data_IF_555888600882
#
_entry.id   IF_555888600882
#
_cell.length_a   1.000
_cell.length_b   1.000
_cell.length_c   1.000
_cell.angle_alpha   90.00
_cell.angle_beta   90.00
_cell.angle_gamma   90.00
#
_symmetry.space_group_name_H-M   'P 1'
#
loop_
_entity.id
_entity.type
_entity.pdbx_description
1 polymer ?
#
# COMPACT_ATOMS: atom_id res chain seq x y z
N UNK A 1 -7.04 28.45 46.67
CA UNK A 1 -8.95 29.26 47.29
C UNK A 1 -8.28 30.38 47.21
N UNK A 2 -9.24 31.70 47.39
CA UNK A 2 -9.60 31.96 45.75
C UNK A 2 -9.14 33.07 45.08
N UNK A 3 -10.05 34.50 44.13
CA UNK A 3 -9.77 34.36 42.83
C UNK A 3 -9.59 36.11 42.76
N UNK A 4 -9.40 36.27 41.47
CA UNK A 4 -9.63 37.68 40.81
C UNK A 4 -9.98 37.17 39.25
N UNK A 5 -11.03 37.24 38.30
CA UNK A 5 -11.25 37.34 37.30
C UNK A 5 -11.22 38.61 36.59
N UNK A 6 -11.73 38.71 35.26
CA UNK A 6 -11.18 39.45 34.15
C UNK A 6 -11.34 40.47 33.59
N UNK A 7 -11.18 41.30 32.47
CA UNK A 7 -11.81 41.56 31.57
C UNK A 7 -10.97 43.65 31.55
N UNK A 8 -10.37 42.94 30.20
CA UNK A 8 -10.00 44.01 29.13
C UNK A 8 -11.28 43.87 28.15
N UNK A 9 -12.40 44.45 27.25
CA UNK A 9 -12.12 46.05 27.67
C UNK A 9 -11.70 46.35 25.88
N UNK A 10 -12.33 46.59 25.02
CA UNK A 10 -12.28 46.52 23.72
C UNK A 10 -13.40 47.26 23.25
N UNK A 11 -13.52 48.81 22.50
CA UNK A 11 -14.65 49.42 22.20
C UNK A 11 -15.32 49.42 21.02
N UNK A 12 -16.63 49.53 20.54
CA UNK A 12 -17.77 49.94 20.09
C UNK A 12 -17.08 50.74 19.14
N UNK A 13 -17.21 50.11 17.86
CA UNK A 13 -16.96 51.04 16.61
C UNK A 13 -18.36 50.46 15.93
N UNK A 14 -19.66 51.44 15.91
CA UNK A 14 -20.45 52.45 14.98
C UNK A 14 -19.96 52.34 13.25
N UNK A 15 -20.22 51.46 12.40
CA UNK A 15 -19.96 51.40 11.16
C UNK A 15 -20.80 51.39 10.21
N UNK A 16 -22.56 52.11 9.84
CA UNK A 16 -22.82 52.10 8.53
C UNK A 16 -23.32 50.93 7.84
N UNK A 17 -24.45 51.08 7.76
CA UNK A 17 -25.64 50.40 6.56
C UNK A 17 -25.03 50.94 5.54
N UNK A 18 -24.64 50.09 4.32
CA UNK A 18 -24.70 50.53 3.12
C UNK A 18 -25.58 48.99 2.35
N UNK A 19 -26.77 50.25 2.32
CA UNK A 19 -27.91 49.42 1.34
C UNK A 19 -27.36 49.14 -0.18
N UNK A 20 -26.95 48.12 -0.88
CA UNK A 20 -26.33 47.61 -2.09
C UNK A 20 -26.93 46.86 -2.54
N UNK A 21 -28.19 47.49 -3.33
CA UNK A 21 -29.10 47.04 -4.42
C UNK A 21 -28.24 46.05 -5.31
N UNK A 22 -27.94 44.77 -5.55
CA UNK A 22 -27.46 44.12 -6.64
C UNK A 22 -28.88 43.74 -7.41
N UNK A 23 -28.79 44.05 -8.64
CA UNK A 23 -29.86 43.42 -9.19
C UNK A 23 -28.88 42.76 -10.47
N UNK A 24 -29.10 41.16 -10.78
CA UNK A 24 -28.47 40.89 -11.31
C UNK A 24 -29.59 39.92 -11.99
N UNK A 25 -29.45 39.69 -13.56
CA UNK A 25 -30.38 38.94 -14.38
C UNK A 25 -30.46 37.31 -14.29
N UNK A 26 -30.58 36.93 -14.70
CA UNK A 26 -30.49 35.34 -14.42
C UNK A 26 -30.16 34.43 -15.54
N UNK A 27 -29.38 34.01 -15.33
CA UNK A 27 -28.83 32.56 -15.83
C UNK A 27 -29.03 31.47 -15.18
N UNK A 28 -30.48 30.44 -15.43
CA UNK A 28 -30.75 29.51 -15.30
C UNK A 28 -29.41 28.33 -15.54
N UNK A 29 -28.09 28.54 -14.67
CA UNK A 29 -27.28 27.16 -15.34
C UNK A 29 -27.61 26.02 -15.01
N UNK A 30 -27.74 25.05 -16.05
CA UNK A 30 -28.41 24.33 -16.42
C UNK A 30 -27.62 22.98 -15.74
N UNK A 31 -27.46 22.45 -14.46
CA UNK A 31 -26.13 21.75 -13.56
C UNK A 31 -26.52 20.26 -14.69
N UNK A 32 -25.59 20.09 -15.08
CA UNK A 32 -25.16 19.01 -15.94
C UNK A 32 -25.03 17.83 -14.88
N UNK A 33 -25.89 17.00 -14.72
CA UNK A 33 -25.62 15.72 -14.16
C UNK A 33 -24.74 14.87 -14.53
N UNK A 34 -23.28 15.06 -14.84
CA UNK A 34 -22.32 14.26 -15.14
C UNK A 34 -22.59 12.96 -14.39
N UNK A 35 -23.11 12.01 -14.61
CA UNK A 35 -23.57 10.85 -14.48
C UNK A 35 -22.37 10.10 -14.69
N UNK A 36 -21.56 9.79 -13.84
CA UNK A 36 -20.21 8.94 -13.80
C UNK A 36 -20.70 7.84 -14.43
N UNK A 37 -20.69 7.00 -16.02
CA UNK A 37 -20.64 6.12 -16.67
C UNK A 37 -19.87 4.92 -15.26
N UNK A 38 -19.90 3.68 -15.03
CA UNK A 38 -18.96 2.86 -14.51
C UNK A 38 -17.90 2.70 -15.62
N UNK A 39 -16.86 3.34 -15.89
CA UNK A 39 -15.50 3.05 -16.81
C UNK A 39 -15.41 1.85 -16.73
N UNK A 40 -15.49 1.08 -17.70
CA UNK A 40 -14.95 -0.53 -17.69
C UNK A 40 -13.40 -0.33 -17.11
N UNK A 41 -13.19 -2.02 -16.11
CA UNK A 41 -12.30 -2.15 -16.14
C UNK A 41 -11.18 -1.40 -17.04
N UNK A 42 -9.72 -1.34 -16.93
CA UNK A 42 -9.01 -0.27 -18.06
C UNK A 42 -8.30 -1.75 -18.78
N UNK A 43 -8.60 -1.83 -20.08
CA UNK A 43 -7.91 -2.89 -20.65
C UNK A 43 -6.47 -3.52 -20.25
N UNK A 44 -6.14 -4.09 -20.41
CA UNK A 44 -5.01 -4.57 -19.76
C UNK A 44 -4.08 -4.15 -20.69
N UNK A 45 -3.26 -2.74 -20.41
CA UNK A 45 -2.44 -1.89 -20.99
C UNK A 45 -1.11 -2.57 -21.67
N UNK A 46 -1.32 -2.42 -22.96
CA UNK A 46 -0.65 -3.07 -24.22
C UNK A 46 1.16 -3.23 -23.02
N UNK A 47 1.88 -4.20 -23.01
CA UNK A 47 3.16 -4.20 -21.95
C UNK A 47 2.46 -4.47 -20.49
N UNK A 48 2.11 -4.69 -20.07
CA UNK A 48 1.47 -5.14 -18.49
C UNK A 48 1.45 -6.81 -18.49
N UNK A 49 2.17 -7.42 -17.51
CA UNK A 49 2.25 -8.60 -16.67
C UNK A 49 1.29 -9.06 -16.37
N UNK A 50 -0.08 -9.48 -16.24
CA UNK A 50 -0.95 -10.25 -15.20
C UNK A 50 -0.26 -11.65 -14.28
N UNK A 51 -0.19 -11.21 -13.29
CA UNK A 51 -0.17 -12.60 -11.95
C UNK A 51 -1.17 -12.49 -11.15
N UNK A 52 -1.82 -13.61 -11.18
CA UNK A 52 -3.15 -14.04 -10.30
C UNK A 52 -2.52 -13.61 -8.92
N UNK A 53 -3.70 -13.39 -8.48
CA UNK A 53 -3.76 -13.09 -6.80
C UNK A 53 -4.88 -14.53 -6.40
N UNK A 54 -4.35 -14.69 -4.93
CA UNK A 54 -5.70 -15.58 -4.24
C UNK A 54 -5.61 -14.10 -3.00
N UNK A 55 -7.16 -14.03 -3.58
CA UNK A 55 -7.57 -13.02 -2.10
C UNK A 55 -8.84 -13.66 -1.18
N UNK A 56 -7.95 -13.27 0.19
CA UNK A 56 -9.07 -13.70 1.12
C UNK A 56 -9.87 -12.99 1.74
N UNK A 57 -11.01 -12.77 1.88
CA UNK A 57 -12.23 -11.89 2.59
C UNK A 57 -12.43 -12.47 4.19
N UNK A 58 -12.41 -12.04 5.52
CA UNK A 58 -13.06 -12.40 6.29
C UNK A 58 -13.62 -11.18 7.01
N UNK A 59 -14.90 -11.00 6.87
CA UNK A 59 -15.61 -9.57 7.65
C UNK A 59 -15.12 -8.30 6.49
N UNK A 60 -14.58 -7.43 7.04
CA UNK A 60 -13.87 -6.76 6.49
C UNK A 60 -12.54 -6.43 6.28
N UNK A 61 -11.37 -7.13 6.71
CA UNK A 61 -10.24 -7.55 6.37
C UNK A 61 -10.19 -8.45 4.94
N UNK A 62 -9.42 -8.00 3.61
CA UNK A 62 -8.98 -8.20 3.25
C UNK A 62 -7.52 -8.61 2.63
N UNK A 63 -7.03 -9.53 2.49
CA UNK A 63 -5.75 -9.96 1.84
C UNK A 63 -5.69 -10.13 0.53
N UNK A 64 -4.60 -9.36 -0.30
CA UNK A 64 -4.24 -10.46 -1.12
C UNK A 64 -2.42 -10.76 -1.09
N UNK A 65 -2.81 -11.90 -1.75
CA UNK A 65 -1.59 -12.85 -1.65
C UNK A 65 -0.79 -12.80 -3.30
N UNK A 66 0.39 -12.69 -3.37
CA UNK A 66 1.17 -12.63 -4.36
C UNK A 66 2.02 -14.24 -4.43
N UNK A 67 1.92 -15.09 -5.62
CA UNK A 67 2.54 -15.84 -5.59
C UNK A 67 3.55 -15.91 -6.22
N UNK A 68 5.05 -15.53 -4.99
CA UNK A 68 6.68 -15.32 -5.64
C UNK A 68 7.59 -16.72 -5.15
N UNK A 69 8.06 -16.49 -6.57
CA UNK A 69 9.29 -17.79 -6.53
C UNK A 69 10.65 -17.09 -6.12
N UNK A 70 11.16 -17.70 -5.13
CA UNK A 70 12.31 -16.95 -5.02
C UNK A 70 13.77 -18.12 -5.07
N UNK A 71 14.85 -17.85 -5.65
CA UNK A 71 16.05 -18.90 -6.61
C UNK A 71 15.24 -19.97 -7.03
N UNK A 72 13.76 -19.99 -8.07
CA UNK A 72 13.86 -20.86 -8.16
C UNK A 72 12.70 -22.32 -7.60
N UNK A 73 12.11 -21.58 -6.10
CA UNK A 73 11.49 -22.58 -5.09
C UNK A 73 10.35 -21.77 -4.94
N UNK A 74 9.43 -22.21 -4.78
CA UNK A 74 8.22 -21.69 -4.57
C UNK A 74 7.08 -22.42 -5.35
N UNK A 75 5.75 -21.68 -5.91
CA UNK A 75 5.42 -20.00 -5.34
C UNK A 75 5.00 -20.27 -3.80
N UNK A 76 6.47 -19.25 -2.79
CA UNK A 76 5.94 -18.78 -1.51
C UNK A 76 4.41 -17.58 -1.88
N UNK A 77 3.70 -17.76 -0.28
CA UNK A 77 2.66 -17.09 -0.10
C UNK A 77 2.99 -15.04 -0.22
N UNK A 78 3.35 -14.52 -0.82
CA UNK A 78 3.91 -13.80 -0.14
C UNK A 78 2.30 -12.34 -0.27
N UNK A 79 1.95 -11.51 0.86
CA UNK A 79 1.16 -10.66 0.89
C UNK A 79 1.44 -9.52 0.40
N UNK A 80 0.43 -8.98 -0.86
CA UNK A 80 0.83 -7.66 -0.95
C UNK A 80 0.75 -6.53 -0.53
N UNK A 81 1.31 -5.71 0.42
CA UNK A 81 1.56 -4.53 1.34
C UNK A 81 1.93 -2.96 0.68
N UNK A 82 1.36 -2.32 -0.26
CA UNK A 82 1.68 -1.12 -0.05
C UNK A 82 1.83 -0.11 1.31
N UNK A 83 1.53 -0.71 2.04
CA UNK A 83 1.84 0.30 2.78
C UNK A 83 3.15 -0.16 3.82
N UNK A 84 3.91 -1.17 3.29
CA UNK A 84 5.15 -1.34 4.13
C UNK A 84 6.14 -0.99 3.21
N UNK A 85 7.08 0.09 4.11
CA UNK A 85 8.61 0.64 3.64
C UNK A 85 9.17 -0.57 2.47
N UNK A 86 9.13 -1.88 3.46
CA UNK A 86 10.59 -3.08 3.30
C UNK A 86 9.75 -4.32 2.71
N UNK A 87 9.79 -5.01 1.86
CA UNK A 87 9.63 -6.22 1.71
C UNK A 87 10.38 -7.79 2.88
N UNK A 88 9.21 -8.42 2.94
CA UNK A 88 9.89 -9.37 4.20
C UNK A 88 9.12 -10.70 3.89
N UNK A 89 10.65 -11.38 4.16
CA UNK A 89 11.10 -13.31 3.83
C UNK A 89 10.61 -13.86 5.59
N UNK A 90 9.78 -14.88 5.37
CA UNK A 90 9.06 -15.43 6.45
C UNK A 90 10.52 -15.96 6.59
N UNK A 91 11.37 -16.32 8.12
CA UNK A 91 12.40 -16.89 8.76
C UNK A 91 12.25 -18.30 8.37
N UNK A 92 11.06 -18.76 8.18
CA UNK A 92 11.13 -20.55 7.40
C UNK A 92 11.93 -20.36 5.69
N UNK A 93 11.19 -19.62 5.32
CA UNK A 93 11.81 -19.92 4.04
C UNK A 93 12.75 -18.82 3.74
N UNK A 94 13.29 -18.14 4.31
CA UNK A 94 14.71 -17.61 4.52
C UNK A 94 15.85 -19.11 5.34
N UNK A 95 15.40 -19.67 6.11
CA UNK A 95 15.88 -21.04 6.42
C UNK A 95 16.30 -21.93 5.20
N UNK A 96 14.43 -22.17 4.91
CA UNK A 96 14.60 -23.14 3.74
C UNK A 96 15.46 -22.89 2.30
N UNK A 97 15.72 -21.78 1.95
CA UNK A 97 16.23 -21.02 0.87
C UNK A 97 18.12 -21.30 0.95
N UNK A 98 17.98 -21.00 2.17
CA UNK A 98 19.49 -20.74 2.88
C UNK A 98 20.16 -19.20 2.04
N UNK A 99 19.43 -18.22 2.31
CA UNK A 99 19.41 -17.12 1.83
C UNK A 99 20.58 -16.45 2.93
N UNK A 100 21.33 -15.60 1.93
CA UNK A 100 22.56 -15.17 2.53
C UNK A 100 21.81 -13.88 3.55
N UNK A 101 22.84 -14.24 4.63
CA UNK A 101 22.48 -12.67 5.91
C UNK A 101 23.61 -12.05 5.59
N UNK A 102 22.83 -10.37 5.28
CA UNK A 102 24.11 -9.54 4.92
C UNK A 102 25.00 -9.12 6.59
N UNK A 103 24.44 -9.78 8.01
CA UNK A 103 24.61 -9.51 9.50
C UNK A 103 24.03 -8.00 10.03
N UNK A 104 23.34 -7.24 8.77
CA UNK A 104 22.57 -5.92 9.21
C UNK A 104 21.55 -6.37 10.11
N UNK A 105 20.94 -5.78 10.75
CA UNK A 105 19.50 -5.24 11.33
C UNK A 105 19.43 -4.07 10.94
N UNK A 106 17.55 -3.89 10.67
CA UNK A 106 16.92 -3.10 9.99
C UNK A 106 15.53 -2.74 11.20
N UNK A 107 15.81 -1.43 11.73
CA UNK A 107 14.71 -1.53 12.39
C UNK A 107 13.78 -1.15 12.19
N UNK A 108 12.18 -1.77 12.10
CA UNK A 108 10.62 -2.04 12.07
C UNK A 108 9.99 -1.25 12.85
N UNK A 109 9.25 -0.49 12.21
CA UNK A 109 8.47 -0.16 13.35
C UNK A 109 6.61 -0.23 12.89
N UNK A 110 6.15 -0.95 14.05
CA UNK A 110 4.48 -1.19 13.60
C UNK A 110 3.66 -0.69 14.61
N UNK A 111 2.20 -1.40 14.84
CA UNK A 111 1.54 -0.81 15.54
C UNK A 111 2.00 -1.13 17.09
N UNK A 112 2.79 -2.00 17.58
CA UNK A 112 2.90 -3.12 18.86
C UNK A 112 4.49 -2.47 19.22
N UNK A 113 5.30 -1.46 18.35
CA UNK A 113 6.47 -0.84 18.70
C UNK A 113 7.48 -0.32 17.60
N UNK A 114 8.79 -0.88 17.87
CA UNK A 114 10.06 -1.13 17.32
C UNK A 114 10.57 -2.14 17.49
N UNK A 115 11.31 -2.81 16.44
CA UNK A 115 12.38 -3.36 16.40
C UNK A 115 13.41 -3.99 15.66
N UNK A 116 14.60 -4.58 16.29
CA UNK A 116 15.43 -4.73 14.97
C UNK A 116 15.41 -6.11 14.44
N UNK A 117 15.40 -6.26 13.48
CA UNK A 117 15.07 -7.27 12.41
C UNK A 117 16.25 -7.56 11.44
N UNK A 118 16.64 -9.05 11.36
CA UNK A 118 17.81 -9.49 10.58
C UNK A 118 17.22 -9.13 9.39
N UNK A 119 18.43 -9.19 8.25
CA UNK A 119 18.38 -8.61 7.04
C UNK A 119 18.89 -9.72 5.84
N UNK A 120 18.67 -10.43 5.07
CA UNK A 120 18.62 -11.26 3.62
C UNK A 120 19.29 -10.38 2.58
N UNK A 121 19.87 -11.13 1.76
CA UNK A 121 19.81 -11.19 0.57
C UNK A 121 19.13 -11.78 -0.38
N UNK A 122 18.30 -10.95 -1.52
CA UNK A 122 17.72 -12.07 -1.90
C UNK A 122 17.62 -11.19 -3.53
N UNK A 123 18.62 -12.23 -4.28
CA UNK A 123 19.13 -12.04 -5.53
C UNK A 123 18.50 -12.51 -6.48
N UNK A 124 17.50 -13.32 -6.64
CA UNK A 124 16.57 -13.62 -7.81
C UNK A 124 15.35 -13.88 -7.22
N UNK A 125 14.21 -13.54 -7.72
CA UNK A 125 12.54 -13.91 -7.03
C UNK A 125 11.54 -13.26 -8.18
N UNK A 126 10.97 -13.51 -8.84
CA UNK A 126 9.92 -13.54 -9.29
C UNK A 126 7.98 -13.19 -9.57
N UNK A 127 7.44 -12.60 -9.12
CA UNK A 127 5.73 -12.92 -9.40
C UNK A 127 5.43 -12.92 -10.71
N UNK A 128 4.94 -14.19 -10.83
CA UNK A 128 5.07 -14.74 -12.12
C UNK A 128 6.00 -14.80 -12.92
N UNK A 129 5.83 -14.56 -14.19
CA UNK A 129 6.88 -14.15 -15.21
C UNK A 129 7.62 -12.93 -14.62
N UNK A 130 7.20 -11.82 -14.02
CA UNK A 130 8.00 -10.91 -14.03
C UNK A 130 8.88 -11.08 -12.52
N UNK A 131 10.18 -10.36 -13.38
CA UNK A 131 11.35 -9.94 -12.52
C UNK A 131 11.17 -9.33 -11.60
N UNK A 132 11.51 -9.45 -10.33
CA UNK A 132 11.60 -8.35 -9.09
C UNK A 132 12.53 -7.38 -8.54
N UNK A 133 13.48 -7.97 -9.42
CA UNK A 133 14.96 -7.49 -9.08
C UNK A 133 15.74 -7.84 -7.76
N UNK A 134 16.80 -8.00 -7.71
CA UNK A 134 17.53 -8.32 -6.00
C UNK A 134 17.14 -7.11 -5.04
N UNK A 135 17.19 -7.51 -3.68
CA UNK A 135 16.75 -6.97 -2.96
C UNK A 135 17.58 -7.39 -1.65
N UNK A 136 17.86 -6.18 -0.87
CA UNK A 136 17.50 -6.93 0.65
C UNK A 136 16.48 -6.64 1.09
N UNK A 137 16.28 -7.97 2.17
CA UNK A 137 14.57 -7.88 2.40
C UNK A 137 15.01 -8.13 4.01
N UNK A 138 13.96 -8.24 4.98
CA UNK A 138 14.10 -7.91 6.38
C UNK A 138 13.55 -9.42 6.92
N UNK A 139 14.13 -10.03 7.51
CA UNK A 139 13.63 -11.20 8.27
C UNK A 139 12.30 -11.33 9.31
N UNK A 140 11.17 -11.92 9.32
CA UNK A 140 10.24 -11.62 10.34
C UNK A 140 9.77 -13.17 10.51
N UNK A 141 9.30 -13.64 12.04
CA UNK A 141 8.91 -14.76 12.13
C UNK A 141 6.95 -14.61 11.67
N UNK A 142 6.90 -15.13 10.82
CA UNK A 142 5.11 -14.69 10.48
C UNK A 142 4.23 -15.86 11.04
N UNK A 143 4.75 -16.75 12.12
CA UNK A 143 4.28 -17.91 12.45
C UNK A 143 3.07 -17.39 13.49
N UNK A 144 3.32 -16.12 13.95
CA UNK A 144 2.67 -15.17 15.07
C UNK A 144 1.34 -14.59 14.24
N UNK A 145 1.39 -14.50 13.20
CA UNK A 145 0.20 -14.08 12.35
C UNK A 145 -1.09 -14.68 12.63
N UNK A 146 -1.69 -14.23 13.91
CA UNK A 146 -2.76 -15.18 14.37
C UNK A 146 -4.05 -14.45 12.97
N UNK A 147 -4.61 -15.03 12.92
CA UNK A 147 -6.19 -15.21 12.10
C UNK A 147 -5.43 -15.68 10.60
N UNK A 148 -4.48 -15.44 9.98
CA UNK A 148 -3.61 -16.04 8.17
C UNK A 148 -2.82 -16.69 8.11
N UNK A 149 -3.57 -18.00 8.04
CA UNK A 149 -3.08 -19.14 7.95
C UNK A 149 -1.72 -19.19 6.32
N UNK A 150 -0.39 -19.29 7.22
CA UNK A 150 0.53 -19.56 6.09
C UNK A 150 0.78 -18.14 5.09
N UNK A 151 0.85 -16.96 5.93
CA UNK A 151 1.56 -15.96 5.03
C UNK A 151 3.28 -16.10 5.05
N UNK A 152 3.46 -16.35 4.45
CA UNK A 152 5.41 -16.65 4.11
C UNK A 152 6.07 -15.43 3.58
N UNK A 153 6.05 -14.51 3.30
CA UNK A 153 6.51 -13.21 2.54
C UNK A 153 4.97 -11.90 2.84
N UNK A 154 5.84 -11.20 2.52
CA UNK A 154 5.24 -9.53 2.43
C UNK A 154 5.84 -8.75 1.02
N UNK A 155 5.44 -8.70 0.49
CA UNK A 155 6.05 -7.63 -0.96
C UNK A 155 5.82 -6.27 -0.84
N UNK A 156 6.63 -5.06 -0.63
CA UNK A 156 6.69 -4.06 0.37
C UNK A 156 6.63 -3.04 -0.57
N UNK A 157 6.91 -1.64 -0.78
CA UNK A 157 6.77 -0.77 -1.41
C UNK A 157 8.54 -0.31 -2.14
N UNK A 158 9.45 -1.11 -1.18
CA UNK A 158 10.76 -1.25 -1.71
C UNK A 158 10.88 -1.83 -3.30
N UNK A 159 10.30 -2.58 -3.38
CA UNK A 159 9.68 -3.90 -4.86
C UNK A 159 8.74 -2.68 -5.45
N UNK A 160 7.78 -2.89 -4.75
CA UNK A 160 6.16 -2.30 -5.95
C UNK A 160 6.92 -1.13 -6.61
N UNK A 161 7.52 0.01 -5.65
CA UNK A 161 7.49 1.54 -6.25
C UNK A 161 8.32 1.20 -7.51
N UNK A 162 8.89 0.23 -7.74
CA UNK A 162 9.98 -0.21 -9.03
C UNK A 162 9.77 0.13 -10.83
N UNK A 163 7.91 -0.10 -10.71
CA UNK A 163 7.32 -0.86 -11.53
C UNK A 163 6.83 0.98 -12.18
N UNK A 164 7.01 1.66 -10.88
CA UNK A 164 6.11 2.87 -11.85
C UNK A 164 4.81 3.21 -11.25
N UNK A 165 4.35 2.03 -11.72
CA UNK A 165 2.33 2.04 -11.51
C UNK A 165 2.33 0.33 -11.29
N UNK A 166 1.29 -0.18 -10.14
CA UNK A 166 0.72 -1.68 -10.17
C UNK A 166 -0.68 -1.19 -10.45
N UNK A 167 -1.48 -2.16 -10.66
CA UNK A 167 -3.53 -2.35 -10.79
C UNK A 167 -3.23 -3.29 -9.66
N UNK A 168 -4.13 -2.85 -8.70
CA UNK A 168 -4.55 -4.34 -7.77
C UNK A 168 -6.09 -4.57 -8.04
N UNK A 169 -6.33 -5.54 -9.18
CA UNK A 169 -7.58 -5.78 -9.27
C UNK A 169 -8.38 -7.16 -8.01
N UNK A 170 -8.98 -6.54 -7.62
CA UNK A 170 -9.63 -7.19 -6.22
C UNK A 170 -10.21 -8.72 -6.65
N UNK A 171 -11.19 -7.85 -7.46
CA UNK A 171 -12.60 -8.48 -8.24
C UNK A 171 -11.79 -9.53 -8.83
N UNK A 172 -11.56 -9.38 -10.10
CA UNK A 172 -10.90 -10.16 -11.11
C UNK A 172 -9.62 -10.70 -10.60
N UNK A 173 -9.07 -10.80 -8.98
CA UNK A 173 -7.82 -11.38 -8.27
C UNK A 173 -6.73 -11.34 -9.40
N UNK A 174 -6.18 -10.25 -9.53
CA UNK A 174 -5.25 -9.82 -10.25
C UNK A 174 -4.26 -8.97 -9.93
N UNK A 175 -3.01 -9.32 -9.93
CA UNK A 175 -1.43 -8.11 -10.46
C UNK A 175 -1.64 -7.68 -11.16
N UNK A 176 -1.49 -5.92 -11.59
CA UNK A 176 -0.72 -5.96 -13.28
C UNK A 176 0.34 -5.26 -13.11
N UNK A 177 1.28 -5.64 -13.72
CA UNK A 177 2.76 -5.09 -13.55
C UNK A 177 3.44 -4.91 -14.52
N UNK A 178 3.42 -3.57 -14.91
CA UNK A 178 4.25 -3.30 -16.16
C UNK A 178 5.77 -3.68 -16.79
N UNK A 179 5.64 -4.36 -17.60
CA UNK A 179 6.61 -5.18 -18.37
C UNK A 179 8.31 -4.03 -18.36
N UNK A 180 8.83 -4.44 -17.90
CA UNK A 180 10.35 -3.30 -17.79
C UNK A 180 11.14 -3.65 -19.44
N UNK A 181 11.25 -2.94 -19.43
CA UNK A 181 12.50 -2.35 -20.53
C UNK A 181 13.22 -2.87 -20.46
N UNK A 182 14.34 -3.84 -21.10
CA UNK A 182 15.42 -3.66 -20.75
C UNK A 182 16.54 -2.71 -20.95
#
# INVERSE_FOLDING_TARGET
MPPSSPRAGRTIGLATLCLTTVLAAGCVGTISDERSSPSAPPPSQAGETRVPLTVLKNGRQVIAFVPVTIQGEGPFRFVLDTGASSSAVGEDVARKLDLPRTGQRQPISGVTGTEKVPVVEVSRWSAGKTDLGSTEAIVIDMKASHGTPGIQGLLGSDVLSRFGRITVDYQGKALFLPSRSR
#
